data_IF_072875583068
#
_entry.id   IF_072875583068
#
_cell.length_a   1.000
_cell.length_b   1.000
_cell.length_c   1.000
_cell.angle_alpha   90.00
_cell.angle_beta   90.00
_cell.angle_gamma   90.00
#
_symmetry.space_group_name_H-M   'P 1'
#
loop_
_entity.id
_entity.type
_entity.pdbx_description
1 polymer ?
#
# COMPACT_ATOMS: atom_id res chain seq x y z
N UNK A 1 10.60 -3.27 15.20
CA UNK A 1 9.33 -3.67 14.31
C UNK A 1 9.08 -2.34 13.78
N UNK A 2 9.04 -1.85 12.89
CA UNK A 2 8.64 -0.37 12.34
C UNK A 2 7.15 -0.33 11.88
N UNK A 3 6.41 -0.30 13.34
CA UNK A 3 4.69 -0.69 12.81
C UNK A 3 4.10 1.18 11.65
N UNK A 4 3.68 0.86 10.64
CA UNK A 4 3.48 1.31 10.05
C UNK A 4 1.89 1.42 10.27
N UNK A 5 1.30 2.56 10.22
CA UNK A 5 -0.25 2.87 10.79
C UNK A 5 -0.96 2.31 10.35
N UNK A 6 -2.38 2.49 10.70
CA UNK A 6 -3.30 1.43 9.88
C UNK A 6 -2.95 0.14 8.73
N UNK A 7 -2.37 -0.32 9.21
CA UNK A 7 -2.06 -2.03 8.64
C UNK A 7 -1.59 -1.70 7.36
N UNK A 8 -0.67 -0.81 6.79
CA UNK A 8 0.03 -0.66 5.85
C UNK A 8 1.13 -1.29 5.54
N UNK A 9 2.07 -1.44 6.50
CA UNK A 9 2.94 -2.94 6.34
C UNK A 9 2.52 -4.21 6.82
N UNK A 10 1.04 -4.93 6.34
CA UNK A 10 0.96 -5.95 6.09
C UNK A 10 0.34 -5.70 4.49
N UNK A 11 -0.30 -4.65 3.97
CA UNK A 11 -0.43 -4.28 2.85
C UNK A 11 0.85 -4.37 1.94
N UNK A 12 1.66 -3.88 2.35
CA UNK A 12 3.36 -3.98 1.59
C UNK A 12 3.99 -5.50 1.68
N UNK A 13 3.80 -6.12 3.16
CA UNK A 13 4.25 -7.53 2.28
C UNK A 13 3.31 -8.25 1.79
N UNK A 14 1.27 -8.21 1.82
CA UNK A 14 0.97 -8.61 1.10
C UNK A 14 1.22 -8.60 -1.02
N UNK A 15 1.50 -7.26 -1.10
CA UNK A 15 2.15 -6.77 -2.30
C UNK A 15 3.45 -7.55 -2.63
N UNK A 16 4.28 -8.02 -1.54
CA UNK A 16 5.65 -8.62 -1.62
C UNK A 16 5.86 -9.95 -2.01
N UNK A 17 4.27 -10.37 -1.08
CA UNK A 17 4.11 -12.04 -1.32
C UNK A 17 3.63 -12.24 -2.64
N UNK A 18 2.47 -11.31 -2.96
CA UNK A 18 2.18 -11.29 -4.61
C UNK A 18 2.97 -11.53 -5.88
N UNK A 19 4.07 -10.68 -5.46
CA UNK A 19 5.29 -10.47 -6.30
C UNK A 19 6.21 -11.84 -6.51
N UNK A 20 6.23 -12.76 -5.39
CA UNK A 20 6.86 -13.61 -4.93
C UNK A 20 6.69 -15.03 -6.21
N UNK A 21 5.24 -15.07 -5.90
CA UNK A 21 4.66 -16.40 -6.43
C UNK A 21 4.68 -16.25 -7.76
N UNK A 22 4.76 -15.30 -8.88
CA UNK A 22 4.64 -15.17 -10.12
C UNK A 22 5.75 -15.26 -11.15
N UNK A 23 6.97 -15.66 -10.16
CA UNK A 23 7.97 -15.06 -11.43
C UNK A 23 9.03 -13.71 -10.98
N UNK A 24 8.37 -13.04 -10.28
CA UNK A 24 9.18 -11.95 -9.47
C UNK A 24 8.81 -10.84 -10.11
N UNK A 25 7.62 -10.11 -10.55
CA UNK A 25 7.14 -9.58 -11.86
C UNK A 25 5.82 -8.96 -11.05
N UNK A 26 5.74 -7.40 -10.61
CA UNK A 26 4.76 -6.82 -10.35
C UNK A 26 3.24 -6.81 -11.26
N UNK A 27 2.12 -7.72 -11.30
CA UNK A 27 1.74 -8.27 -12.22
C UNK A 27 0.95 -6.57 -11.91
N UNK A 28 0.07 -6.47 -13.05
CA UNK A 28 -0.52 -5.12 -13.28
C UNK A 28 -2.17 -5.69 -12.74
N UNK A 29 -2.52 -6.81 -12.56
CA UNK A 29 -3.59 -7.05 -11.97
C UNK A 29 -3.60 -6.16 -10.48
N UNK A 30 -2.54 -6.69 -9.33
CA UNK A 30 -2.11 -5.84 -7.78
C UNK A 30 -1.59 -4.66 -8.16
N UNK A 31 -1.14 -3.89 -9.46
CA UNK A 31 -0.76 -2.63 -9.59
C UNK A 31 -2.53 -1.80 -9.58
N UNK A 32 -3.35 -2.53 -10.34
CA UNK A 32 -4.92 -1.91 -10.32
C UNK A 32 -5.76 -2.37 -8.84
N UNK A 33 -5.31 -3.06 -8.11
CA UNK A 33 -5.80 -3.48 -6.89
C UNK A 33 -5.28 -2.59 -5.65
N UNK A 34 -4.13 -1.89 -5.97
CA UNK A 34 -3.30 -1.06 -5.59
C UNK A 34 -4.17 0.27 -5.59
N UNK A 35 -3.98 0.64 -6.56
CA UNK A 35 -4.68 2.05 -7.45
C UNK A 35 -6.24 2.54 -6.45
N UNK A 36 -6.95 1.26 -6.90
CA UNK A 36 -8.49 1.10 -6.01
C UNK A 36 -8.24 1.42 -4.73
N UNK A 37 -7.04 0.97 -3.63
CA UNK A 37 -7.30 0.90 -2.71
C UNK A 37 -6.74 2.25 -2.01
N UNK A 38 -5.84 3.06 -2.93
CA UNK A 38 -5.47 4.41 -2.98
C UNK A 38 -6.63 5.39 -3.22
N UNK A 39 -7.46 5.09 -3.94
CA UNK A 39 -8.90 5.64 -4.07
C UNK A 39 -9.57 5.36 -3.13
N UNK A 40 -9.82 4.62 -2.77
CA UNK A 40 -11.02 4.25 -1.85
C UNK A 40 -10.76 4.58 -0.08
N UNK A 41 -9.28 3.94 0.37
CA UNK A 41 -8.57 4.55 1.79
C UNK A 41 -7.81 5.60 1.48
N UNK A 42 -8.16 6.64 1.00
CA UNK A 42 -7.62 7.90 0.54
C UNK A 42 -6.77 8.67 1.97
N UNK A 43 -7.68 8.62 2.87
CA UNK A 43 -7.27 9.37 4.07
C UNK A 43 -6.11 8.26 5.10
N UNK A 44 -5.69 6.98 4.66
CA UNK A 44 -5.19 6.58 4.83
C UNK A 44 -3.54 6.21 4.59
N UNK A 45 -3.94 6.41 3.53
CA UNK A 45 -2.57 6.81 2.02
C UNK A 45 -2.36 8.31 2.61
N UNK A 46 -3.20 9.49 3.25
CA UNK A 46 -2.52 10.85 3.35
C UNK A 46 -1.28 11.19 4.23
N UNK A 47 -1.28 9.96 5.08
CA UNK A 47 -0.54 10.19 5.84
C UNK A 47 0.58 9.13 6.27
N UNK A 48 0.89 8.51 4.98
CA UNK A 48 1.96 7.73 5.12
C UNK A 48 3.27 8.24 3.92
N UNK A 49 4.57 8.11 4.37
CA UNK A 49 5.12 9.19 3.34
C UNK A 49 5.67 7.46 2.51
N UNK A 50 5.84 8.37 1.10
CA UNK A 50 5.98 7.41 0.20
C UNK A 50 7.49 6.64 0.84
N UNK A 51 8.65 7.53 1.15
CA UNK A 51 10.16 6.53 1.59
C UNK A 51 9.76 5.50 2.68
N UNK A 52 8.66 5.65 3.33
CA UNK A 52 8.71 4.99 4.80
C UNK A 52 8.12 3.23 3.99
N UNK A 53 7.24 3.79 2.83
CA UNK A 53 6.65 2.76 2.21
C UNK A 53 7.51 1.83 1.13
N UNK A 54 8.38 2.32 0.54
CA UNK A 54 9.20 1.91 0.31
C UNK A 54 10.29 0.98 0.74
N UNK A 55 10.57 1.69 2.05
CA UNK A 55 11.66 1.06 2.66
C UNK A 55 11.24 -0.72 3.22
N UNK A 56 9.87 0.07 3.49
CA UNK A 56 9.03 -1.28 4.08
C UNK A 56 8.58 -2.35 2.77
N UNK A 57 8.27 -2.11 1.29
CA UNK A 57 8.58 -2.78 0.63
C UNK A 57 9.52 -3.50 0.09
N UNK A 58 11.16 -2.71 0.20
CA UNK A 58 12.39 -3.08 0.20
C UNK A 58 12.65 -4.47 0.86
N UNK A 59 12.48 -4.27 2.34
CA UNK A 59 12.52 -4.84 3.69
C UNK A 59 11.75 -6.39 3.27
N UNK A 60 10.64 -6.36 3.08
CA UNK A 60 10.14 -7.77 2.41
C UNK A 60 10.77 -8.25 1.47
N UNK A 61 11.65 -7.96 0.69
CA UNK A 61 12.41 -8.67 -0.41
C UNK A 61 11.71 -8.35 -2.01
N UNK A 62 11.00 -7.16 -1.85
CA UNK A 62 10.32 -6.89 -2.84
C UNK A 62 11.46 -6.05 -3.99
N UNK A 63 11.37 -6.34 -5.27
CA UNK A 63 12.34 -5.52 -6.30
C UNK A 63 12.00 -3.76 -6.35
N UNK A 64 13.66 -3.20 -6.19
CA UNK A 64 13.52 -1.91 -6.42
C UNK A 64 12.22 -1.31 -7.22
N UNK A 65 12.58 -2.15 -8.32
CA UNK A 65 11.87 -1.68 -9.66
C UNK A 65 10.03 -1.85 -9.30
N UNK A 66 9.65 -2.84 -8.83
CA UNK A 66 8.52 -2.75 -8.48
C UNK A 66 7.64 -2.22 -7.33
N UNK A 67 8.85 -2.24 -6.51
CA UNK A 67 8.96 -0.95 -5.36
C UNK A 67 8.93 0.77 -5.58
N UNK A 68 9.24 1.43 -7.16
CA UNK A 68 9.07 2.65 -7.35
C UNK A 68 8.14 2.53 -8.35
N UNK A 69 7.50 1.30 -8.55
CA UNK A 69 6.18 1.78 -9.33
C UNK A 69 4.91 1.80 -8.60
N UNK A 70 5.03 1.03 -7.40
CA UNK A 70 3.68 1.42 -6.30
C UNK A 70 4.49 2.43 -5.62
N UNK A 71 5.30 2.89 -5.48
CA UNK A 71 5.68 4.12 -4.52
C UNK A 71 5.11 5.70 -5.67
N UNK A 72 5.41 5.27 -7.24
CA UNK A 72 5.00 6.11 -7.58
C UNK A 72 3.39 6.65 -8.03
N UNK A 73 3.37 5.50 -8.13
CA UNK A 73 1.45 5.69 -7.98
C UNK A 73 0.83 6.24 -6.32
N UNK A 74 1.31 5.97 -5.45
CA UNK A 74 1.34 7.01 -4.33
C UNK A 74 1.40 8.08 -3.92
N UNK A 75 2.50 8.58 -4.74
CA UNK A 75 3.02 9.78 -5.01
C UNK A 75 2.67 10.77 -5.99
N UNK A 76 1.88 10.02 -7.23
CA UNK A 76 0.73 10.49 -7.86
C UNK A 76 -0.36 11.19 -6.88
N UNK A 77 -1.46 9.87 -6.56
CA UNK A 77 -2.08 10.35 -5.73
C UNK A 77 -1.96 11.56 -4.53
N UNK A 78 -1.07 11.54 -3.74
CA UNK A 78 -0.58 12.78 -3.00
C UNK A 78 -0.66 13.75 -3.98
N UNK A 79 -0.36 14.09 -4.93
CA UNK A 79 -0.01 15.00 -5.85
C UNK A 79 -1.25 15.55 -6.54
N UNK A 80 -2.44 15.23 -5.96
CA UNK A 80 -3.88 14.92 -6.04
C UNK A 80 -3.62 14.22 -7.39
N UNK A 81 -2.84 13.49 -8.27
CA UNK A 81 -3.31 13.27 -9.56
C UNK A 81 -5.03 11.99 -9.41
N UNK A 82 -5.62 11.71 -10.19
CA UNK A 82 -6.65 10.92 -10.06
C UNK A 82 -5.95 9.90 -10.71
N UNK A 83 -5.40 8.87 -9.96
CA UNK A 83 -5.03 7.02 -10.42
C UNK A 83 -6.29 6.92 -11.64
N UNK A 84 -6.53 6.02 -11.88
CA UNK A 84 -7.85 5.19 -12.91
C UNK A 84 -7.13 3.99 -12.56
N UNK A 85 -7.98 3.14 -12.00
CA UNK A 85 -7.82 1.37 -11.89
C UNK A 85 -8.36 1.08 -12.69
N UNK A 86 -7.90 -0.30 -13.67
CA UNK A 86 -8.42 -0.41 -15.16
C UNK A 86 -9.50 -1.51 -14.52
N UNK A 87 -9.35 -2.24 -13.24
CA UNK A 87 -10.45 -2.91 -12.65
C UNK A 87 -9.92 -3.29 -11.39
N UNK A 88 -11.02 -3.60 -10.61
CA UNK A 88 -11.25 -3.54 -9.17
C UNK A 88 -11.65 -2.42 -8.60
N UNK A 89 -12.40 -1.85 -9.08
CA UNK A 89 -12.46 -0.33 -8.50
C UNK A 89 -13.02 0.70 -7.10
N UNK A 90 -13.32 -0.83 -6.63
CA UNK A 90 -14.21 -0.65 -5.55
C UNK A 90 -13.51 -1.50 -4.32
N UNK A 91 -11.87 -2.08 -4.55
CA UNK A 91 -11.38 -2.72 -3.75
C UNK A 91 -10.87 -1.90 -2.89
N UNK A 92 -10.92 -2.18 -1.60
CA UNK A 92 -10.04 -2.22 -0.73
C UNK A 92 -9.56 -2.94 -0.16
N UNK A 93 -7.90 -2.85 0.44
CA UNK A 93 -6.97 -3.96 1.21
C UNK A 93 -7.34 -4.08 2.62
N UNK A 94 -8.46 -5.07 3.24
CA UNK A 94 -8.94 -5.01 4.55
C UNK A 94 -7.43 -5.12 5.62
N UNK A 95 -6.92 -3.68 6.12
CA UNK A 95 -6.16 -3.59 6.91
C UNK A 95 -7.43 -4.20 8.26
N UNK A 96 -6.34 -5.26 9.19
CA UNK A 96 -7.11 -5.31 10.54
C UNK A 96 -7.00 -3.92 11.17
N UNK A 97 -8.12 -4.14 11.18
CA UNK A 97 -8.15 -2.52 12.39
C UNK A 97 -7.97 -2.76 13.55
N UNK A 98 -6.46 -2.50 13.74
CA UNK A 98 -6.43 -2.13 15.04
C UNK A 98 -6.83 -0.70 15.70
N UNK A 99 -8.45 -1.04 16.49
CA UNK A 99 -9.12 0.08 16.80
C UNK A 99 -7.88 0.56 18.17
N UNK A 100 -6.84 1.41 17.95
CA UNK A 100 -6.68 2.25 19.09
C UNK A 100 -7.82 2.11 20.19
N UNK A 101 -7.35 1.67 21.56
CA UNK A 101 -8.37 1.62 22.40
C UNK A 101 -8.10 3.39 22.69
N UNK A 102 -9.30 4.23 23.13
CA UNK A 102 -9.47 5.61 23.66
C UNK A 102 -8.21 5.68 24.36
N UNK A 103 -7.59 6.72 24.74
CA UNK A 103 -6.75 7.00 26.70
C UNK A 103 -7.85 6.10 27.41
N UNK A 104 -7.23 5.58 28.26
CA UNK A 104 -7.86 5.20 29.83
C UNK A 104 -7.85 6.63 30.38
N UNK A 105 -8.55 7.20 30.63
CA UNK A 105 -8.06 8.26 31.29
C UNK A 105 -8.53 7.47 33.03
N UNK A 106 -8.18 7.45 33.71
CA UNK A 106 -7.73 6.65 35.05
C UNK A 106 -7.26 8.32 36.20
#
# INVERSE_FOLDING_TARGET
>A
MNELPNGVAEIAKLLADTTRGYGNELQQHTIAKFKADLMNATDRWRVIDPKVFEAALLGHGMRPQDAAVLVDNLRKRKAGKRLVPTQDREFKFRSPVTVFPPPIEF
#
